data_IF_663667807921
#
_entry.id   IF_663667807921
#
_cell.length_a   1.000
_cell.length_b   1.000
_cell.length_c   1.000
_cell.angle_alpha   90.00
_cell.angle_beta   90.00
_cell.angle_gamma   90.00
#
_symmetry.space_group_name_H-M   'P 1'
#
loop_
_entity.id
_entity.type
_entity.pdbx_description
1 polymer ?
#
# COMPACT_ATOMS: atom_id res chain seq x y z
N UNK A 1 19.32 9.62 17.96
CA UNK A 1 18.67 8.86 18.51
C UNK A 1 18.09 7.48 17.94
N UNK A 2 17.89 7.66 16.89
CA UNK A 2 17.57 6.22 15.92
C UNK A 2 19.49 5.98 15.80
N UNK A 3 20.31 6.39 15.73
CA UNK A 3 21.86 5.94 15.66
C UNK A 3 22.43 5.52 16.89
N UNK A 4 21.48 5.01 18.26
CA UNK A 4 22.12 4.98 19.24
C UNK A 4 21.03 3.21 19.31
N UNK A 5 20.10 3.55 18.62
CA UNK A 5 19.74 1.40 18.42
C UNK A 5 20.27 0.69 17.94
N UNK A 6 20.90 -0.46 18.64
CA UNK A 6 22.06 -1.11 17.78
C UNK A 6 20.98 -2.32 16.68
N UNK A 7 19.55 -2.51 16.88
CA UNK A 7 18.79 -2.57 15.89
C UNK A 7 19.05 -2.50 14.63
N UNK A 8 19.06 -0.86 14.44
CA UNK A 8 19.48 -0.07 13.61
C UNK A 8 20.39 -0.94 13.03
N UNK A 9 21.48 -0.21 13.41
CA UNK A 9 22.58 -1.25 12.96
C UNK A 9 22.83 -1.99 12.25
N UNK A 10 22.33 -3.15 12.77
CA UNK A 10 22.13 -4.70 12.61
C UNK A 10 21.09 -4.49 11.03
N UNK A 11 20.46 -3.66 10.99
CA UNK A 11 19.17 -3.86 9.69
C UNK A 11 20.08 -2.92 8.99
N UNK A 12 20.52 -2.57 9.09
CA UNK A 12 21.46 -1.38 7.39
C UNK A 12 22.29 -2.56 7.50
N UNK A 13 23.60 -2.80 8.02
CA UNK A 13 24.40 -4.14 7.76
C UNK A 13 23.79 -4.91 7.06
N UNK A 14 22.53 -5.39 7.68
CA UNK A 14 22.25 -6.64 6.37
C UNK A 14 21.73 -6.21 5.26
N UNK A 15 20.79 -5.31 4.90
CA UNK A 15 20.70 -4.29 4.22
C UNK A 15 21.54 -3.80 3.09
N UNK A 16 22.78 -3.11 3.43
CA UNK A 16 23.86 -2.65 2.67
C UNK A 16 24.81 -5.15 2.32
N UNK A 17 24.81 -5.59 3.11
CA UNK A 17 25.47 -6.76 2.35
C UNK A 17 24.82 -7.58 1.35
N UNK A 18 23.14 -7.70 2.25
CA UNK A 18 22.35 -7.88 0.94
C UNK A 18 22.09 -7.73 -0.17
N UNK A 19 22.41 -6.27 -0.29
CA UNK A 19 22.34 -5.03 -1.70
C UNK A 19 23.86 -5.79 -2.33
N UNK A 20 24.72 -5.09 -1.95
CA UNK A 20 25.78 -5.82 -2.34
C UNK A 20 26.05 -7.48 -2.80
N UNK A 21 25.66 -8.34 -2.35
CA UNK A 21 25.26 -9.45 -3.03
C UNK A 21 24.34 -9.44 -3.59
N UNK A 22 23.41 -9.13 -3.82
CA UNK A 22 22.79 -8.69 -5.13
C UNK A 22 22.92 -7.50 -6.24
N UNK A 23 23.87 -6.54 -5.80
CA UNK A 23 24.91 -6.12 -7.06
C UNK A 23 26.05 -7.31 -8.00
N UNK A 24 26.15 -7.98 -6.92
CA UNK A 24 28.03 -8.52 -7.14
C UNK A 24 26.45 -10.18 -8.57
N UNK A 25 25.77 -10.49 -7.99
CA UNK A 25 24.85 -11.84 -8.65
C UNK A 25 24.10 -11.32 -9.90
N UNK A 26 24.10 -9.84 -9.61
CA UNK A 26 23.40 -9.07 -11.10
C UNK A 26 24.25 -8.56 -11.86
N UNK A 27 25.46 -8.41 -11.95
CA UNK A 27 26.53 -8.28 -12.66
C UNK A 27 27.27 -9.55 -13.32
N UNK A 28 26.83 -10.61 -12.17
CA UNK A 28 27.45 -12.08 -12.99
C UNK A 28 25.87 -12.52 -13.89
N UNK A 29 25.33 -11.87 -14.49
CA UNK A 29 24.31 -12.20 -15.33
C UNK A 29 23.08 -12.60 -14.09
N UNK A 30 23.01 -13.07 -13.37
CA UNK A 30 21.55 -13.48 -12.69
C UNK A 30 20.31 -12.48 -12.96
N UNK A 31 18.97 -13.15 -12.96
CA UNK A 31 17.60 -12.42 -13.15
C UNK A 31 17.36 -11.36 -11.49
N UNK A 32 18.05 -11.12 -10.49
CA UNK A 32 18.16 -10.82 -9.31
C UNK A 32 17.42 -9.20 -9.40
N UNK A 33 17.13 -8.68 -10.29
CA UNK A 33 16.88 -7.21 -10.46
C UNK A 33 15.60 -6.69 -9.67
N UNK A 34 15.02 -7.75 -9.54
CA UNK A 34 13.52 -7.52 -8.41
C UNK A 34 14.02 -7.21 -6.89
N UNK A 35 14.55 -8.15 -6.56
CA UNK A 35 15.22 -7.97 -5.43
C UNK A 35 16.07 -7.03 -4.81
N UNK A 36 16.52 -6.58 -5.63
CA UNK A 36 17.36 -5.16 -5.59
C UNK A 36 16.41 -3.96 -5.41
N UNK A 37 15.24 -3.50 -6.64
CA UNK A 37 14.26 -2.84 -6.35
C UNK A 37 13.99 -2.78 -4.55
N UNK A 38 13.55 -4.19 -4.53
CA UNK A 38 12.99 -4.08 -3.02
C UNK A 38 14.06 -3.58 -2.07
N UNK A 39 14.71 -3.67 -2.03
CA UNK A 39 16.57 -3.23 -0.71
C UNK A 39 16.70 -1.86 -1.47
N UNK A 40 16.46 -1.14 -2.58
CA UNK A 40 16.59 0.26 -2.57
C UNK A 40 15.56 0.73 -2.20
N UNK A 41 13.89 0.45 -2.05
CA UNK A 41 13.09 0.81 -1.40
C UNK A 41 12.97 0.65 0.31
N UNK A 42 13.46 0.03 0.78
CA UNK A 42 13.72 -0.39 1.91
C UNK A 42 14.87 0.77 2.97
N UNK A 43 15.89 0.81 1.85
CA UNK A 43 16.78 2.25 2.19
C UNK A 43 16.31 3.55 2.30
N UNK A 44 15.66 4.05 1.52
CA UNK A 44 14.96 5.48 1.07
C UNK A 44 13.78 5.62 2.00
N UNK A 45 12.77 4.61 2.69
CA UNK A 45 11.98 4.63 3.82
C UNK A 45 12.21 4.56 4.81
N UNK A 46 13.05 3.62 5.17
CA UNK A 46 13.43 3.26 6.99
C UNK A 46 14.75 3.97 7.20
N UNK A 47 15.69 3.84 5.93
CA UNK A 47 17.39 4.49 6.32
C UNK A 47 17.23 5.80 6.30
N UNK A 48 16.70 6.86 4.71
CA UNK A 48 16.77 8.09 4.69
C UNK A 48 15.85 8.75 5.55
N UNK A 49 14.53 8.45 5.51
CA UNK A 49 13.72 9.38 6.32
C UNK A 49 13.73 9.84 7.86
N UNK A 50 14.19 8.84 8.50
CA UNK A 50 14.98 9.68 9.74
C UNK A 50 15.90 10.74 9.84
N UNK A 51 16.65 10.89 8.77
CA UNK A 51 17.77 12.24 8.52
C UNK A 51 16.83 13.15 7.76
N UNK A 52 15.74 12.69 7.41
CA UNK A 52 15.13 13.84 6.82
C UNK A 52 14.05 14.75 7.58
N UNK A 53 13.67 13.77 8.43
CA UNK A 53 12.48 14.87 9.53
C UNK A 53 12.86 14.11 10.96
N UNK A 54 13.72 14.16 11.51
CA UNK A 54 14.79 13.96 13.19
C UNK A 54 13.56 14.56 13.80
N UNK A 55 13.23 15.66 13.91
CA UNK A 55 12.07 16.08 15.02
C UNK A 55 11.16 15.41 15.07
N UNK A 56 10.58 14.23 14.26
CA UNK A 56 9.17 13.52 14.40
C UNK A 56 9.67 12.07 14.82
N UNK A 57 10.87 12.01 15.25
CA UNK A 57 11.70 10.83 15.48
C UNK A 57 12.24 10.95 17.48
N UNK A 58 12.24 12.22 17.55
CA UNK A 58 12.53 12.77 19.05
C UNK A 58 11.33 12.47 20.11
N UNK A 59 10.22 12.55 19.75
CA UNK A 59 9.40 11.87 20.29
C UNK A 59 9.04 10.26 20.49
N UNK A 60 9.53 9.88 19.89
CA UNK A 60 9.07 8.55 19.82
C UNK A 60 9.72 7.39 20.77
N UNK A 61 9.52 6.81 21.57
CA UNK A 61 10.25 6.04 22.69
C UNK A 61 10.94 5.00 21.79
N UNK A 62 12.17 4.89 22.82
CA UNK A 62 13.17 4.19 21.99
C UNK A 62 12.83 2.92 21.96
N UNK A 63 12.37 2.10 22.51
CA UNK A 63 11.73 0.49 22.70
C UNK A 63 10.83 0.79 21.56
N UNK A 64 10.06 1.73 20.47
CA UNK A 64 9.67 1.23 19.51
C UNK A 64 10.17 1.46 17.99
N UNK A 65 11.38 2.04 18.45
CA UNK A 65 11.85 2.32 17.32
C UNK A 65 13.09 0.98 16.99
N UNK A 66 13.43 0.44 17.81
CA UNK A 66 13.94 -0.36 18.49
C UNK A 66 13.44 -1.92 17.72
N UNK A 67 12.00 -2.03 18.26
CA UNK A 67 10.81 -2.90 17.41
C UNK A 67 10.67 -2.45 16.01
N UNK A 68 10.95 -1.82 15.43
CA UNK A 68 10.27 -1.66 13.97
C UNK A 68 11.46 -1.98 13.09
N UNK A 69 12.51 -1.19 13.50
CA UNK A 69 13.76 -1.82 12.80
C UNK A 69 14.00 -3.64 12.93
N UNK A 70 13.52 -3.93 13.99
CA UNK A 70 13.72 -5.23 14.51
C UNK A 70 13.08 -6.01 13.36
N UNK A 71 11.40 -5.66 13.61
CA UNK A 71 10.76 -5.71 12.02
C UNK A 71 11.04 -6.16 10.40
N UNK A 72 11.80 -4.70 10.23
CA UNK A 72 12.72 -4.59 9.16
C UNK A 72 13.63 -5.49 8.57
N UNK A 73 14.53 -6.10 9.91
CA UNK A 73 15.64 -7.10 9.78
C UNK A 73 14.63 -8.40 9.42
N UNK A 74 13.87 -8.48 10.80
CA UNK A 74 12.81 -9.96 9.92
C UNK A 74 12.56 -10.23 8.40
N UNK A 75 11.85 -8.95 7.87
CA UNK A 75 11.54 -8.91 6.59
C UNK A 75 12.78 -9.16 5.54
N UNK A 76 13.85 -8.76 6.38
CA UNK A 76 14.93 -9.01 5.04
C UNK A 76 15.84 -10.04 5.42
N UNK A 77 16.10 -10.72 6.45
CA UNK A 77 15.93 -12.03 6.12
C UNK A 77 15.43 -13.10 5.64
N UNK A 78 13.54 -12.94 6.01
CA UNK A 78 13.03 -14.28 5.48
C UNK A 78 13.04 -13.45 3.75
N UNK A 79 12.60 -12.23 3.63
CA UNK A 79 12.92 -12.29 1.87
C UNK A 79 13.85 -12.58 1.15
N UNK A 80 15.09 -12.57 1.62
CA UNK A 80 16.16 -13.53 1.65
C UNK A 80 15.84 -14.61 1.27
N UNK A 81 15.71 -15.17 2.36
CA UNK A 81 15.10 -16.90 2.32
C UNK A 81 14.00 -17.44 1.50
N UNK A 82 13.07 -16.42 1.24
CA UNK A 82 11.83 -16.68 0.23
C UNK A 82 11.70 -16.55 -0.78
N UNK A 83 12.41 -15.38 -1.28
CA UNK A 83 12.79 -15.11 -2.56
C UNK A 83 13.30 -16.04 -3.56
N UNK A 84 14.42 -17.03 -2.97
CA UNK A 84 14.81 -17.85 -4.37
C UNK A 84 14.22 -18.76 -4.56
N UNK A 85 13.67 -19.13 -3.13
CA UNK A 85 12.28 -20.12 -3.32
C UNK A 85 10.81 -19.86 -4.25
N UNK A 86 10.45 -18.18 -3.84
CA UNK A 86 9.45 -17.85 -4.96
C UNK A 86 10.33 -17.90 -6.47
N UNK A 87 11.35 -17.67 -6.86
CA UNK A 87 11.74 -16.86 -8.17
C UNK A 87 11.88 -18.70 -8.46
N UNK A 88 12.34 -19.67 -7.74
CA UNK A 88 12.16 -20.81 -8.04
C UNK A 88 10.73 -21.41 -8.49
N UNK A 89 9.65 -21.23 -8.02
CA UNK A 89 8.45 -21.97 -7.99
C UNK A 89 7.83 -20.89 -9.53
N UNK A 90 8.26 -19.89 -9.48
CA UNK A 90 7.72 -18.60 -10.56
C UNK A 90 8.08 -19.45 -12.23
N UNK A 91 9.60 -18.90 -12.02
CA UNK A 91 10.46 -19.24 -13.09
C UNK A 91 10.58 -20.70 -13.25
N UNK A 92 10.34 -21.84 -12.46
CA UNK A 92 10.68 -23.52 -13.06
C UNK A 92 9.30 -23.98 -13.75
N UNK A 93 8.17 -23.17 -13.21
CA UNK A 93 7.37 -23.22 -13.90
C UNK A 93 7.04 -23.43 -15.63
N UNK A 94 8.05 -22.21 -15.90
CA UNK A 94 8.50 -21.74 -17.30
C UNK A 94 9.26 -23.22 -17.92
N UNK A 95 9.84 -23.91 -17.71
CA UNK A 95 10.83 -25.52 -18.27
C UNK A 95 10.18 -26.80 -18.30
N UNK A 96 9.17 -26.50 -18.00
CA UNK A 96 7.73 -28.09 -18.30
C UNK A 96 7.58 -28.08 -19.05
N UNK A 97 6.88 -28.42 -20.27
CA UNK A 97 6.23 -28.21 -21.55
C UNK A 97 5.13 -28.64 -21.03
N UNK A 98 4.38 -28.80 -20.35
CA UNK A 98 2.96 -28.77 -20.07
C UNK A 98 1.59 -27.97 -19.26
N UNK A 99 2.66 -26.71 -19.61
CA UNK A 99 1.96 -25.16 -19.86
C UNK A 99 2.11 -24.89 -21.18
N UNK A 100 1.17 -26.16 -21.96
CA UNK A 100 0.23 -24.62 -22.76
C UNK A 100 -0.39 -23.71 -21.90
N UNK A 101 0.21 -22.62 -22.76
CA UNK A 101 -0.44 -20.99 -22.15
C UNK A 101 -1.87 -20.93 -22.64
N UNK A 102 -2.72 -22.12 -21.52
CA UNK A 102 -3.70 -21.51 -21.80
C UNK A 102 -3.98 -20.09 -21.59
N UNK A 103 -3.97 -19.60 -21.95
CA UNK A 103 -4.01 -17.92 -22.02
C UNK A 103 -5.62 -17.96 -20.76
N UNK A 104 -4.89 -17.86 -19.67
CA UNK A 104 -5.60 -16.93 -18.68
C UNK A 104 -6.51 -15.94 -19.25
N UNK A 105 -8.04 -15.97 -19.31
CA UNK A 105 -8.50 -15.09 -20.03
C UNK A 105 -8.84 -14.12 -19.07
N UNK A 106 -8.46 -13.25 -19.38
CA UNK A 106 -8.80 -11.65 -18.46
C UNK A 106 -9.75 -11.78 -17.18
N UNK A 107 -10.73 -12.28 -17.97
CA UNK A 107 -12.06 -12.53 -16.89
C UNK A 107 -11.40 -13.73 -15.99
N UNK A 108 -10.93 -14.83 -16.19
CA UNK A 108 -10.75 -16.08 -15.02
C UNK A 108 -9.70 -15.20 -13.83
N UNK A 109 -8.73 -13.85 -14.41
CA UNK A 109 -8.14 -13.40 -13.76
C UNK A 109 -9.28 -12.70 -12.49
N UNK A 110 -9.82 -12.03 -13.29
CA UNK A 110 -10.85 -10.80 -12.41
C UNK A 110 -12.03 -11.82 -11.42
N UNK A 111 -12.64 -12.99 -12.01
CA UNK A 111 -12.89 -13.94 -11.14
C UNK A 111 -12.26 -14.44 -9.85
N UNK A 112 -11.22 -14.76 -9.95
CA UNK A 112 -10.61 -14.84 -9.03
C UNK A 112 -9.85 -14.26 -7.97
N UNK A 113 -9.47 -13.15 -8.66
CA UNK A 113 -9.11 -11.14 -8.03
C UNK A 113 -10.12 -11.34 -7.02
N UNK A 114 -11.91 -11.10 -7.77
CA UNK A 114 -12.69 -10.77 -7.15
C UNK A 114 -13.50 -11.65 -6.22
N UNK A 115 -13.71 -12.70 -6.24
CA UNK A 115 -13.16 -14.18 -5.17
C UNK A 115 -12.98 -13.86 -4.29
N UNK A 116 -11.43 -13.24 -4.45
CA UNK A 116 -10.17 -12.87 -2.84
C UNK A 116 -10.58 -12.06 -2.68
N UNK A 117 -10.99 -11.08 -3.27
CA UNK A 117 -11.80 -9.55 -2.75
C UNK A 117 -12.63 -9.17 -2.40
N UNK A 118 -14.05 -10.06 -2.50
CA UNK A 118 -15.52 -10.39 -1.64
C UNK A 118 -14.44 -10.68 -0.25
N UNK A 119 -14.01 -11.86 -0.77
CA UNK A 119 -13.82 -13.13 0.56
C UNK A 119 -13.11 -12.08 1.91
N UNK A 120 -12.11 -11.15 1.14
CA UNK A 120 -11.70 -10.07 1.96
C UNK A 120 -12.90 -9.21 2.99
N UNK A 121 -13.46 -8.95 2.34
CA UNK A 121 -14.11 -7.69 2.41
C UNK A 121 -15.44 -8.31 3.13
N UNK A 122 -15.67 -9.34 2.90
CA UNK A 122 -16.81 -9.87 4.04
C UNK A 122 -16.26 -10.67 5.22
N UNK A 123 -14.73 -10.79 5.41
CA UNK A 123 -13.98 -11.07 6.66
C UNK A 123 -14.21 -9.71 7.26
N UNK A 124 -13.54 -8.63 7.06
CA UNK A 124 -13.74 -6.99 6.84
C UNK A 124 -14.79 -6.32 7.99
N UNK A 125 -16.16 -6.93 7.15
CA UNK A 125 -17.59 -6.59 7.50
C UNK A 125 -17.78 -7.60 8.68
N UNK A 126 -17.70 -8.76 8.54
CA UNK A 126 -17.97 -9.59 10.01
C UNK A 126 -16.49 -8.90 11.63
N UNK A 127 -15.98 -8.45 11.08
CA UNK A 127 -14.84 -7.84 12.32
C UNK A 127 -15.44 -6.34 12.67
N UNK A 128 -16.31 -5.65 11.84
CA UNK A 128 -17.00 -4.52 12.13
C UNK A 128 -18.62 -5.03 12.35
N UNK A 129 -18.12 -5.86 13.38
CA UNK A 129 -20.16 -6.26 13.66
C UNK A 129 -20.91 -6.69 12.74
N UNK A 130 -20.43 -6.67 11.75
CA UNK A 130 -21.83 -6.44 10.71
C UNK A 130 -21.87 -5.30 9.82
N UNK A 131 -21.74 -4.26 9.94
CA UNK A 131 -21.82 -2.27 9.47
C UNK A 131 -20.83 -2.48 8.46
N UNK A 132 -21.59 -2.85 7.34
CA UNK A 132 -21.31 -2.24 6.10
C UNK A 132 -20.76 -0.92 5.74
N UNK A 133 -21.53 0.03 6.55
CA UNK A 133 -21.11 1.43 6.28
C UNK A 133 -19.99 1.73 6.57
N UNK A 134 -19.75 1.25 8.56
CA UNK A 134 -18.22 1.69 8.89
C UNK A 134 -17.39 1.15 8.15
N UNK A 135 -17.38 0.07 7.24
CA UNK A 135 -16.76 -0.92 6.85
C UNK A 135 -15.74 0.03 5.55
N UNK A 136 -16.98 0.19 4.26
CA UNK A 136 -16.59 1.40 3.40
C UNK A 136 -16.46 1.98 3.31
N UNK A 137 -16.98 2.78 4.83
CA UNK A 137 -16.98 4.34 4.84
C UNK A 137 -16.43 4.37 6.62
N UNK A 138 -15.12 4.20 6.75
CA UNK A 138 -14.85 4.04 7.91
C UNK A 138 -14.16 5.83 8.47
N UNK A 139 -15.62 6.55 8.72
CA UNK A 139 -15.76 7.75 9.05
C UNK A 139 -14.90 8.33 10.29
N UNK A 140 -14.90 7.32 11.73
CA UNK A 140 -14.40 7.36 12.69
C UNK A 140 -12.96 6.53 12.61
N UNK A 141 -12.29 6.49 11.33
CA UNK A 141 -11.23 6.07 11.18
C UNK A 141 -9.64 5.89 12.42
N UNK A 142 -9.26 7.17 12.68
CA UNK A 142 -8.84 7.42 14.08
C UNK A 142 -8.94 7.32 15.35
N UNK A 143 -10.18 7.26 15.62
CA UNK A 143 -10.64 6.56 17.40
C UNK A 143 -11.91 5.70 17.04
N UNK A 144 -11.64 5.14 15.87
CA UNK A 144 -13.08 3.95 15.97
C UNK A 144 -12.26 2.60 15.35
N UNK A 145 -12.95 1.22 15.06
CA UNK A 145 -12.72 0.70 14.34
C UNK A 145 -12.48 0.41 12.65
N UNK A 146 -11.64 0.29 12.38
CA UNK A 146 -11.46 -0.35 10.61
C UNK A 146 -11.60 -1.62 10.45
N UNK A 147 -11.77 -1.90 8.91
CA UNK A 147 -11.88 -3.10 8.83
C UNK A 147 -10.57 -3.95 9.25
N UNK A 148 -9.45 -3.35 8.91
CA UNK A 148 -8.24 -3.83 8.86
C UNK A 148 -7.32 -3.03 10.02
N UNK A 149 -7.87 -2.10 10.65
CA UNK A 149 -6.90 -1.21 11.66
C UNK A 149 -6.39 -2.34 12.64
N UNK A 150 -5.09 -2.02 13.32
CA UNK A 150 -4.32 -2.13 14.16
C UNK A 150 -3.64 -1.02 15.02
N UNK A 151 -2.93 -1.70 15.64
CA UNK A 151 -1.98 -0.87 16.66
C UNK A 151 -0.38 -0.94 15.74
N UNK A 152 0.29 0.22 15.84
CA UNK A 152 1.45 0.36 14.96
C UNK A 152 2.53 -1.28 15.26
N UNK A 153 2.66 -1.13 16.69
CA UNK A 153 3.36 -2.78 17.06
C UNK A 153 2.17 -3.87 17.62
N UNK A 154 1.82 -4.89 16.53
CA UNK A 154 1.03 -5.92 16.72
C UNK A 154 2.03 -7.37 17.28
N UNK A 155 2.19 -6.67 18.27
CA UNK A 155 3.13 -8.39 19.54
C UNK A 155 2.15 -9.72 19.36
N UNK A 156 0.93 -9.86 18.73
CA UNK A 156 0.45 -11.05 18.39
C UNK A 156 -0.03 -11.73 17.34
N UNK A 157 -0.24 -12.97 17.16
CA UNK A 157 -0.36 -13.80 15.82
C UNK A 157 -1.45 -13.16 15.12
N UNK A 158 -2.47 -12.84 15.93
CA UNK A 158 -3.89 -12.02 15.12
C UNK A 158 -3.65 -10.94 14.17
N UNK A 159 -2.79 -10.07 15.18
CA UNK A 159 -2.00 -8.12 14.57
C UNK A 159 -0.84 -8.90 12.93
N UNK A 160 -0.08 -10.14 12.91
CA UNK A 160 0.13 -10.43 11.50
C UNK A 160 -1.23 -10.58 10.66
N UNK A 161 -1.87 -11.31 10.98
CA UNK A 161 -2.92 -11.83 10.28
C UNK A 161 -3.91 -11.33 9.81
N UNK A 162 -3.97 -9.47 10.86
CA UNK A 162 -5.21 -8.75 10.38
C UNK A 162 -3.98 -7.64 9.17
N UNK A 163 -3.12 -7.59 9.98
CA UNK A 163 -1.53 -6.66 8.84
C UNK A 163 -1.68 -7.85 7.42
N UNK A 164 -1.82 -8.60 6.95
CA UNK A 164 -1.30 -9.31 5.83
C UNK A 164 -2.52 -9.33 5.51
N UNK A 165 -3.77 -9.38 6.03
CA UNK A 165 -5.03 -9.28 5.09
C UNK A 165 -5.50 -7.85 4.57
N UNK A 166 -5.20 -6.53 5.57
CA UNK A 166 -5.20 -5.54 5.17
C UNK A 166 -4.38 -5.01 3.76
N UNK A 167 -2.95 -5.18 3.78
CA UNK A 167 -1.93 -5.22 2.60
C UNK A 167 -2.75 -6.15 1.42
N UNK A 168 -3.08 -7.51 1.32
CA UNK A 168 -3.36 -8.48 0.47
C UNK A 168 -4.90 -7.59 -0.01
N UNK A 169 -5.51 -7.05 0.50
CA UNK A 169 -6.56 -6.06 0.40
C UNK A 169 -6.71 -5.10 0.13
N UNK A 170 -5.69 -3.88 0.02
CA UNK A 170 -5.08 -3.05 -0.95
C UNK A 170 -4.53 -3.46 -2.27
N UNK A 171 -3.24 -4.80 -2.04
CA UNK A 171 -2.86 -5.73 -3.23
C UNK A 171 -3.83 -5.10 -4.25
N UNK A 172 -5.00 -6.27 -3.85
CA UNK A 172 -6.35 -7.02 -4.55
C UNK A 172 -6.71 -5.72 -5.42
N UNK A 173 -7.31 -4.39 -4.30
CA UNK A 173 -7.57 -3.67 -4.65
C UNK A 173 -6.96 -2.84 -5.83
N UNK A 174 -5.30 -2.59 -6.01
CA UNK A 174 -4.50 -2.03 -7.03
C UNK A 174 -4.52 -2.80 -8.16
N UNK A 175 -4.62 -4.16 -7.74
CA UNK A 175 -5.20 -4.99 -9.54
C UNK A 175 -6.32 -5.11 -9.89
N UNK A 176 -7.55 -4.82 -9.10
CA UNK A 176 -8.97 -4.36 -9.92
C UNK A 176 -8.55 -3.34 -10.65
N UNK A 177 -8.03 -2.15 -10.09
CA UNK A 177 -8.05 -0.86 -10.86
C UNK A 177 -7.15 -1.56 -12.36
N UNK A 178 -6.21 -2.38 -12.49
CA UNK A 178 -5.34 -2.39 -13.40
C UNK A 178 -6.51 -3.33 -14.27
N UNK A 179 -6.67 -4.46 -13.88
CA UNK A 179 -7.56 -5.11 -14.71
C UNK A 179 -8.64 -4.77 -15.77
N UNK A 180 -9.29 -3.53 -15.02
CA UNK A 180 -10.10 -2.07 -16.14
C UNK A 180 -9.72 -2.29 -16.98
N UNK A 181 -8.46 -1.94 -17.53
CA UNK A 181 -7.88 -1.66 -19.18
C UNK A 181 -7.53 -3.23 -19.99
N UNK A 182 -7.54 -4.34 -18.99
CA UNK A 182 -6.82 -5.51 -19.71
C UNK A 182 -8.39 -6.58 -20.20
N UNK A 183 -9.69 -6.36 -19.50
CA UNK A 183 -10.81 -6.19 -19.96
C UNK A 183 -11.27 -6.60 -21.15
N UNK A 184 -11.56 -7.64 -22.21
CA UNK A 184 -12.26 -7.13 -23.09
C UNK A 184 -13.47 -6.97 -23.65
N UNK A 185 -14.38 -7.42 -22.91
CA UNK A 185 -15.75 -7.29 -22.53
C UNK A 185 -16.17 -6.22 -21.72
N UNK A 186 -17.23 -5.02 -22.52
CA UNK A 186 -17.48 -3.93 -21.51
C UNK A 186 -18.21 -4.35 -19.75
N UNK A 187 -18.81 -5.57 -19.93
CA UNK A 187 -19.29 -6.06 -18.91
C UNK A 187 -18.32 -6.00 -17.39
N UNK A 188 -17.00 -7.27 -17.87
CA UNK A 188 -15.92 -7.30 -17.31
C UNK A 188 -14.97 -6.25 -16.80
N UNK A 189 -15.32 -5.12 -17.75
CA UNK A 189 -14.54 -3.85 -17.25
C UNK A 189 -15.38 -3.10 -16.54
N UNK A 190 -16.74 -2.90 -16.53
CA UNK A 190 -17.35 -2.06 -15.70
C UNK A 190 -17.32 -3.00 -14.67
N UNK A 191 -17.44 -4.53 -14.71
CA UNK A 191 -17.54 -5.20 -13.07
C UNK A 191 -15.98 -4.72 -12.26
N UNK A 192 -14.89 -4.78 -12.47
CA UNK A 192 -13.77 -4.53 -12.24
C UNK A 192 -13.65 -3.14 -11.74
N UNK A 193 -14.26 -2.08 -12.33
CA UNK A 193 -14.67 -0.83 -12.20
C UNK A 193 -15.62 -0.31 -10.80
N UNK A 194 -16.61 -0.89 -10.97
CA UNK A 194 -17.06 -0.99 -9.59
C UNK A 194 -16.58 -1.15 -8.26
N UNK A 195 -16.30 -2.83 -9.10
CA UNK A 195 -15.26 -3.01 -7.54
C UNK A 195 -14.41 -2.06 -6.88
N UNK A 196 -13.16 -1.23 -7.32
CA UNK A 196 -12.55 -1.34 -7.14
C UNK A 196 -13.30 0.18 -6.90
N UNK A 197 -14.13 1.11 -7.73
CA UNK A 197 -14.68 2.00 -7.17
C UNK A 197 -15.12 2.27 -5.68
N UNK A 198 -16.34 1.03 -5.36
CA UNK A 198 -16.65 0.66 -4.12
C UNK A 198 -15.73 0.72 -3.18
N UNK A 199 -14.67 0.16 -3.63
CA UNK A 199 -13.20 0.33 -2.20
C UNK A 199 -12.38 1.74 -1.88
N UNK A 200 -12.69 2.45 -2.91
CA UNK A 200 -11.85 3.64 -2.69
C UNK A 200 -12.22 4.62 -1.64
N UNK A 201 -13.92 4.78 -1.39
CA UNK A 201 -14.10 5.13 -0.11
C UNK A 201 -13.55 4.75 1.03
N UNK A 202 -12.98 3.83 1.63
CA UNK A 202 -12.51 2.67 2.56
C UNK A 202 -11.19 3.86 2.60
N UNK A 203 -10.28 3.63 1.51
CA UNK A 203 -8.76 3.79 1.18
C UNK A 203 -8.48 5.45 1.44
N UNK A 204 -9.84 6.09 1.38
CA UNK A 204 -9.93 7.80 1.40
C UNK A 204 -10.30 8.12 2.55
N UNK A 205 -11.09 7.55 3.61
CA UNK A 205 -11.51 7.81 5.06
C UNK A 205 -10.58 7.08 5.85
N UNK A 206 -10.06 5.83 5.52
CA UNK A 206 -8.62 5.25 6.58
C UNK A 206 -7.77 6.20 7.04
N UNK A 207 -7.78 7.51 6.15
CA UNK A 207 -6.77 8.44 6.32
C UNK A 207 -5.34 8.25 6.37
N UNK A 208 -4.41 7.04 5.85
CA UNK A 208 -3.83 6.57 5.68
C UNK A 208 -3.33 6.90 4.15
N UNK A 209 -2.40 7.92 3.78
CA UNK A 209 -2.45 8.48 2.54
C UNK A 209 -1.63 7.51 1.51
N UNK A 210 -0.60 6.77 2.50
CA UNK A 210 -0.03 5.51 1.98
C UNK A 210 -0.49 4.76 1.38
N UNK A 211 -1.91 4.05 2.30
CA UNK A 211 -2.68 2.97 1.85
C UNK A 211 -3.37 3.42 0.81
N UNK A 212 -3.99 4.79 0.24
CA UNK A 212 -4.92 5.27 -0.88
C UNK A 212 -3.82 5.34 -1.82
N UNK A 213 -2.57 5.92 -2.16
CA UNK A 213 -1.89 6.11 -3.09
C UNK A 213 -1.59 4.81 -3.74
N UNK A 214 -1.07 3.54 -2.58
CA UNK A 214 -0.65 2.52 -3.35
C UNK A 214 -2.14 1.65 -4.38
N UNK A 215 -3.01 1.82 -3.45
CA UNK A 215 -4.60 1.53 -3.93
C UNK A 215 -4.59 1.84 -5.75
N UNK A 216 -4.43 3.47 -5.67
CA UNK A 216 -4.68 4.13 -7.29
C UNK A 216 -3.56 4.43 -7.95
N UNK A 217 -2.25 4.29 -7.25
CA UNK A 217 -0.97 4.58 -8.36
C UNK A 217 -1.25 3.56 -9.32
N UNK A 218 -1.34 2.30 -9.16
CA UNK A 218 -1.27 1.18 -10.49
C UNK A 218 -2.69 1.69 -11.90
N UNK A 219 -3.39 2.02 -10.59
CA UNK A 219 -4.74 2.64 -11.95
C UNK A 219 -4.07 3.51 -12.84
N UNK A 220 -3.61 4.36 -12.55
CA UNK A 220 -3.43 5.93 -13.04
C UNK A 220 -2.12 5.32 -13.94
N UNK A 221 -1.10 4.80 -13.55
CA UNK A 221 -0.19 4.48 -13.94
C UNK A 221 -0.66 3.55 -15.51
N UNK A 222 -1.46 2.61 -14.80
CA UNK A 222 -1.91 1.74 -16.66
C UNK A 222 -2.61 2.76 -17.47
N UNK A 223 -3.28 3.57 -16.67
CA UNK A 223 -4.07 4.61 -17.67
C UNK A 223 -3.20 5.24 -18.45
N UNK A 224 -1.70 5.29 -17.92
CA UNK A 224 -1.01 6.34 -18.48
C UNK A 224 0.01 5.49 -20.00
N UNK A 225 0.17 4.39 -19.42
CA UNK A 225 0.98 3.45 -20.83
C UNK A 225 0.11 2.55 -21.75
N UNK A 226 -1.20 1.91 -21.01
CA UNK A 226 -2.01 1.55 -22.30
C UNK A 226 -3.78 2.24 -22.42
N UNK A 227 -3.89 3.23 -22.01
CA UNK A 227 -4.99 4.43 -22.11
C UNK A 227 -5.04 4.21 -23.51
N UNK A 228 -6.26 4.30 -24.58
CA UNK A 228 -6.20 4.94 -25.93
C UNK A 228 -6.23 6.36 -26.09
N UNK A 229 -6.12 7.41 -25.33
CA UNK A 229 -6.44 8.17 -25.36
C UNK A 229 -5.18 8.99 -26.03
N UNK A 230 -5.14 10.29 -26.40
CA UNK A 230 -3.64 11.37 -27.04
C UNK A 230 -3.06 11.25 -25.88
N UNK A 231 -1.71 11.63 -25.95
CA UNK A 231 -0.80 11.83 -24.77
C UNK A 231 -0.93 13.08 -24.01
N UNK A 232 -1.79 14.27 -24.27
CA UNK A 232 -2.15 15.47 -23.92
C UNK A 232 -3.63 15.17 -23.01
N UNK A 233 -4.62 14.27 -23.62
CA UNK A 233 -5.60 13.87 -22.82
C UNK A 233 -5.02 13.12 -21.45
N UNK A 234 -3.98 12.37 -21.70
CA UNK A 234 -3.57 11.82 -20.45
C UNK A 234 -2.54 12.22 -19.45
N UNK A 235 -2.23 13.71 -20.08
CA UNK A 235 -1.56 14.49 -19.07
C UNK A 235 -3.20 15.70 -18.44
N UNK A 236 -3.89 15.59 -19.28
CA UNK A 236 -4.74 16.44 -18.54
C UNK A 236 -5.21 15.89 -17.44
N UNK A 237 -5.79 14.51 -17.94
CA UNK A 237 -6.35 13.32 -16.97
C UNK A 237 -5.83 13.21 -15.83
N UNK A 238 -4.05 13.44 -16.11
CA UNK A 238 -3.21 13.16 -14.77
C UNK A 238 -2.94 14.14 -14.21
N UNK A 239 -3.39 15.24 -14.17
CA UNK A 239 -3.34 16.55 -14.01
C UNK A 239 -4.55 16.72 -13.02
N UNK A 240 -5.98 16.69 -13.57
CA UNK A 240 -7.04 16.45 -12.91
C UNK A 240 -7.08 15.40 -11.75
N UNK A 241 -5.99 14.14 -11.75
CA UNK A 241 -6.36 13.38 -10.65
C UNK A 241 -4.84 13.50 -9.79
N UNK A 242 -4.04 14.44 -10.11
CA UNK A 242 -2.99 14.82 -8.90
C UNK A 242 -4.22 15.66 -8.07
N UNK A 243 -4.36 17.15 -8.80
CA UNK A 243 -5.67 17.69 -8.07
C UNK A 243 -6.31 17.24 -7.54
N UNK A 244 -7.34 15.88 -7.39
CA UNK A 244 -8.16 15.66 -7.07
C UNK A 244 -7.63 14.91 -5.86
N UNK A 245 -6.50 14.12 -5.89
CA UNK A 245 -5.43 13.67 -4.77
C UNK A 245 -4.95 14.99 -3.85
N UNK A 246 -4.42 15.98 -4.24
CA UNK A 246 -4.09 17.13 -3.49
C UNK A 246 -4.99 17.35 -2.62
N UNK A 247 -6.23 17.70 -3.47
CA UNK A 247 -7.47 17.82 -2.67
C UNK A 247 -8.16 17.11 -1.60
N UNK A 248 -8.03 15.52 -2.35
CA UNK A 248 -8.15 14.63 -0.96
C UNK A 248 -7.30 14.47 -0.14
N UNK A 249 -6.61 14.83 -0.34
CA UNK A 249 -5.31 14.68 0.80
C UNK A 249 -5.39 15.67 1.86
N UNK A 250 -5.81 17.41 1.59
CA UNK A 250 -6.10 18.16 2.17
C UNK A 250 -7.61 17.89 2.60
N UNK A 251 -8.33 17.53 2.10
CA UNK A 251 -9.49 16.59 2.89
C UNK A 251 -9.12 15.77 3.76
N UNK A 252 -8.69 14.94 3.57
CA UNK A 252 -8.01 13.86 4.48
C UNK A 252 -7.05 14.40 6.21
N UNK A 253 -6.04 15.50 5.55
CA UNK A 253 -5.65 16.56 6.59
C UNK A 253 -6.35 17.19 7.20
N UNK A 254 -7.36 17.91 7.09
CA UNK A 254 -8.37 18.33 7.98
C UNK A 254 -9.25 17.69 8.70
N UNK A 255 -9.24 16.29 8.13
CA UNK A 255 -10.17 15.00 8.81
C UNK A 255 -9.75 14.77 10.14
N UNK A 256 -8.04 14.23 9.88
CA UNK A 256 -6.86 13.74 11.01
C UNK A 256 -7.13 15.12 12.26
N UNK A 257 -7.03 16.34 11.49
CA UNK A 257 -7.16 17.51 12.75
C UNK A 257 -8.68 17.47 13.75
N UNK A 258 -9.70 17.48 13.16
CA UNK A 258 -10.94 17.72 13.46
C UNK A 258 -12.25 16.47 13.86
N UNK A 259 -11.73 15.46 13.12
CA UNK A 259 -13.13 14.69 13.24
C UNK A 259 -14.30 14.91 12.62
N UNK A 260 -15.03 14.01 11.69
CA UNK A 260 -15.96 13.84 10.77
C UNK A 260 -17.05 14.31 11.49
N UNK A 261 -17.36 14.28 12.98
CA UNK A 261 -18.77 14.67 13.17
C UNK A 261 -18.68 16.27 13.31
N UNK A 262 -17.79 16.98 13.96
CA UNK A 262 -17.76 18.25 14.06
C UNK A 262 -17.24 18.89 12.75
N UNK A 263 -16.59 18.69 11.65
CA UNK A 263 -16.69 18.94 9.84
C UNK A 263 -17.96 18.98 9.23
N UNK A 264 -18.84 17.94 8.99
CA UNK A 264 -20.30 18.09 8.41
C UNK A 264 -20.97 18.95 9.58
N UNK A 265 -20.87 18.97 10.91
CA UNK A 265 -21.97 20.14 11.63
C UNK A 265 -21.33 21.24 11.56
N UNK A 266 -20.14 21.84 10.69
CA UNK A 266 -19.33 23.56 10.81
C UNK A 266 -20.12 23.87 9.30
N UNK A 267 -20.65 25.36 9.64
CA UNK A 267 -21.67 25.82 8.42
C UNK A 267 -20.92 26.21 7.30
N UNK A 268 -19.30 26.32 7.38
CA UNK A 268 -18.34 26.76 6.35
C UNK A 268 -17.35 25.82 6.26
N UNK A 269 -17.49 24.60 6.00
CA UNK A 269 -16.43 23.41 5.61
C UNK A 269 -14.96 23.93 5.13
N UNK A 270 -14.54 25.14 4.08
CA UNK A 270 -13.67 25.47 3.59
C UNK A 270 -12.51 26.06 4.33
N UNK A 271 -13.08 27.22 5.15
CA UNK A 271 -12.40 27.94 6.02
C UNK A 271 -12.07 27.47 7.67
N UNK A 272 -11.76 26.40 7.94
CA UNK A 272 -11.22 24.79 8.16
C UNK A 272 -9.94 24.73 7.56
N UNK A 273 -9.85 24.41 6.16
CA UNK A 273 -9.07 23.99 4.70
C UNK A 273 -7.73 24.78 4.87
N UNK A 274 -7.93 25.82 5.75
CA UNK A 274 -7.03 27.35 4.68
C UNK A 274 -5.62 26.94 5.51
N UNK A 275 -4.43 27.18 4.48
CA UNK A 275 -3.40 27.33 4.29
C UNK A 275 -1.95 26.99 5.37
N UNK A 276 -2.25 26.69 6.74
CA UNK A 276 -0.94 26.47 7.48
C UNK A 276 -0.59 25.34 8.47
N UNK A 277 -1.42 23.85 7.89
CA UNK A 277 -0.90 22.37 7.96
C UNK A 277 -0.50 21.82 7.63
N UNK A 278 1.41 22.80 7.34
CA UNK A 278 2.27 21.60 7.04
C UNK A 278 1.84 20.38 7.04
N UNK A 279 2.46 19.52 5.88
CA UNK A 279 2.14 18.01 5.83
C UNK A 279 2.80 17.16 6.42
N UNK A 280 1.64 17.26 7.40
CA UNK A 280 1.98 16.48 9.27
C UNK A 280 1.62 14.71 8.83
N UNK A 281 2.56 14.15 7.78
CA UNK A 281 2.55 12.79 7.38
C UNK A 281 3.00 12.27 8.69
N UNK A 282 2.14 10.61 8.83
CA UNK A 282 3.01 9.90 9.93
C UNK A 282 3.87 9.26 9.12
N UNK A 283 4.66 9.23 10.02
CA UNK A 283 6.40 8.47 9.24
C UNK A 283 6.01 6.69 9.35
N UNK A 284 6.22 6.05 8.45
CA UNK A 284 6.27 4.69 8.21
C UNK A 284 6.87 4.21 9.44
N UNK A 285 7.25 4.53 10.30
CA UNK A 285 7.75 4.32 11.30
C UNK A 285 6.49 3.99 12.55
N UNK A 286 5.69 5.04 12.29
CA UNK A 286 4.49 5.45 13.10
C UNK A 286 3.44 4.73 12.77
N UNK A 287 3.18 3.96 11.23
CA UNK A 287 2.09 3.45 10.46
C UNK A 287 2.42 1.90 10.63
#
# INVERSE_FOLDING_TARGET
MVTSELTFYLAAAALLGLSVESCVKLLNGHSFSITLAVYVTVFGWYFVDPFLNPEQYSFIPSYLISQSYGQVLLFLIGFRLFMPVAVRWIVRRRSTGVFHVRRFMPEQILIVTGAIWLLLLFIGIARMDGDVIGALFPIDSRAGATMWGRSAVATSATGFLIAFAGYMFNAITAFLGVLVFFQRSAFWRCLAGAMFVISLPYFLFEGARSHFLAAILPFIVTYLFYGRHPLLVKLAMLAVAFFCLDHGFKLVTAFRGTGFRDLLAAEHPYELVDEDLRQSGLNMIQE
#
